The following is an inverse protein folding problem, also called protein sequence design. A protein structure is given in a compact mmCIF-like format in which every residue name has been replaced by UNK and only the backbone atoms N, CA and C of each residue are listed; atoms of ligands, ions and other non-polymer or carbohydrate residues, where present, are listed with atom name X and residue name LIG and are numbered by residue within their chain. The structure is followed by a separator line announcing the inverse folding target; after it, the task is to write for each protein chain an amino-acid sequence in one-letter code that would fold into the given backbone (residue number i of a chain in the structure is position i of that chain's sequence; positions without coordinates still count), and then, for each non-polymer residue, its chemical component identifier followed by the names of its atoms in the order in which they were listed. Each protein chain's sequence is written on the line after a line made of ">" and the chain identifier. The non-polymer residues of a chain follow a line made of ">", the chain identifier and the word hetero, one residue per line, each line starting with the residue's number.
data_IF_317902843234
#
_entry.id   IF_317902843234
#
_cell.length_a   1.000
_cell.length_b   1.000
_cell.length_c   1.000
_cell.angle_alpha   90.00
_cell.angle_beta   90.00
_cell.angle_gamma   90.00
#
_symmetry.space_group_name_H-M   'P 1'
#
loop_
_entity.id
_entity.type
_entity.pdbx_description
1 polymer ?
#
# COMPACT_ATOMS: atom_id res chain seq x y z
N UNK A 1 13.18 -2.23 -15.58
CA UNK A 1 12.14 -1.92 -16.35
C UNK A 1 10.61 -2.13 -15.53
N UNK A 2 10.15 -0.83 -15.47
CA UNK A 2 8.86 -0.17 -14.35
C UNK A 2 7.55 -1.29 -14.59
N UNK A 3 7.26 -2.61 -14.15
CA UNK A 3 6.29 -3.03 -14.05
C UNK A 3 5.08 -2.45 -13.98
N UNK A 4 5.18 -1.25 -13.31
CA UNK A 4 3.78 -0.39 -12.81
C UNK A 4 3.37 -0.12 -14.54
N UNK A 5 3.93 0.36 -15.41
CA UNK A 5 3.64 1.44 -16.65
C UNK A 5 2.39 0.66 -17.37
N UNK A 6 2.48 -0.68 -17.05
CA UNK A 6 1.65 -1.60 -18.00
C UNK A 6 0.47 -2.20 -17.55
N UNK A 7 0.03 -1.34 -16.71
CA UNK A 7 -1.17 -2.08 -16.09
C UNK A 7 -2.84 -1.93 -16.94
N UNK A 8 -3.30 -2.67 -17.31
CA UNK A 8 -4.10 -2.66 -18.02
C UNK A 8 -5.68 -1.74 -16.92
N UNK A 9 -6.18 -1.28 -18.07
CA UNK A 9 -7.65 -0.63 -17.34
C UNK A 9 -8.89 -1.20 -17.18
N UNK A 10 -9.30 -1.77 -15.49
CA UNK A 10 -10.16 -2.75 -15.90
C UNK A 10 -11.52 -2.31 -15.07
N UNK A 11 -11.98 -0.76 -15.21
CA UNK A 11 -12.80 -0.41 -15.07
C UNK A 11 -14.68 -0.97 -15.51
N UNK A 12 -14.37 -1.69 -16.70
CA UNK A 12 -15.19 -2.28 -17.21
C UNK A 12 -15.94 -3.44 -16.50
N UNK A 13 -15.15 -3.72 -15.47
CA UNK A 13 -15.61 -5.01 -14.42
C UNK A 13 -16.20 -4.31 -13.39
N UNK A 14 -16.15 -2.79 -13.00
CA UNK A 14 -16.72 -2.67 -11.44
C UNK A 14 -18.03 -2.75 -11.61
N UNK A 15 -19.28 -2.74 -12.26
CA UNK A 15 -20.72 -2.89 -12.36
C UNK A 15 -20.56 -4.74 -12.15
N UNK A 16 -19.80 -5.51 -12.66
CA UNK A 16 -19.82 -6.74 -12.50
C UNK A 16 -19.86 -7.53 -10.65
N UNK A 17 -20.81 -8.14 -10.32
CA UNK A 17 -21.19 -8.22 -9.32
C UNK A 17 -20.79 -9.73 -8.52
N UNK A 18 -20.81 -10.52 -9.91
CA UNK A 18 -20.58 -12.00 -9.74
C UNK A 18 -19.60 -12.42 -10.64
N UNK A 19 -18.63 -13.32 -10.12
CA UNK A 19 -17.32 -13.67 -11.39
C UNK A 19 -16.99 -14.97 -10.88
N UNK A 20 -16.40 -15.77 -11.72
CA UNK A 20 -15.75 -17.21 -11.42
C UNK A 20 -14.61 -17.30 -10.03
N UNK A 21 -14.34 -17.92 -9.56
CA UNK A 21 -13.20 -17.57 -8.76
C UNK A 21 -12.14 -17.10 -9.60
N UNK A 22 -12.01 -18.27 -10.44
CA UNK A 22 -10.57 -18.14 -11.88
C UNK A 22 -10.53 -15.91 -12.16
N UNK A 23 -12.12 -15.77 -12.52
CA UNK A 23 -11.93 -14.00 -12.89
C UNK A 23 -11.39 -13.55 -11.90
N UNK A 24 -11.95 -13.98 -10.62
CA UNK A 24 -11.39 -13.18 -9.54
C UNK A 24 -10.02 -13.16 -9.23
N UNK A 25 -9.36 -14.03 -9.56
CA UNK A 25 -8.14 -14.06 -9.33
C UNK A 25 -6.83 -13.59 -10.36
N UNK A 26 -7.76 -13.35 -11.38
CA UNK A 26 -7.07 -12.96 -12.59
C UNK A 26 -7.24 -11.23 -12.18
N UNK A 27 -8.67 -11.05 -12.14
CA UNK A 27 -8.64 -9.39 -11.73
C UNK A 27 -7.81 -9.11 -10.65
N UNK A 28 -7.61 -9.26 -9.49
CA UNK A 28 -6.34 -9.46 -8.45
C UNK A 28 -5.21 -9.30 -9.07
N UNK A 29 -4.75 -9.94 -9.92
CA UNK A 29 -3.79 -9.73 -10.73
C UNK A 29 -3.25 -8.64 -11.58
N UNK A 30 -4.49 -8.19 -11.99
CA UNK A 30 -4.36 -6.76 -13.00
C UNK A 30 -4.18 -7.84 -14.23
N UNK A 31 -4.81 -8.63 -15.21
CA UNK A 31 -5.23 -9.27 -15.99
C UNK A 31 -6.60 -9.51 -16.17
N UNK A 32 -7.21 -8.60 -17.49
CA UNK A 32 -8.37 -8.84 -17.88
C UNK A 32 -8.85 -10.33 -18.46
N UNK A 33 -9.89 -10.94 -17.73
CA UNK A 33 -10.98 -12.21 -18.19
C UNK A 33 -11.15 -11.81 -19.61
N UNK A 34 -11.12 -10.88 -20.16
CA UNK A 34 -11.75 -10.81 -21.83
C UNK A 34 -10.89 -11.38 -22.31
N UNK A 35 -9.24 -10.67 -22.09
CA UNK A 35 -7.67 -11.05 -22.77
C UNK A 35 -7.77 -12.56 -22.83
N UNK A 36 -7.91 -13.07 -21.25
CA UNK A 36 -7.80 -14.46 -20.91
C UNK A 36 -8.70 -15.51 -20.35
N UNK A 37 -9.42 -16.15 -20.89
CA UNK A 37 -10.61 -16.90 -21.02
C UNK A 37 -9.96 -17.72 -19.18
N UNK A 38 -8.90 -18.40 -19.41
CA UNK A 38 -8.58 -19.40 -17.91
C UNK A 38 -6.88 -18.75 -17.76
N UNK A 39 -6.76 -19.61 -16.23
CA UNK A 39 -5.29 -19.38 -15.81
C UNK A 39 -4.23 -20.11 -16.54
N UNK A 40 -4.85 -21.01 -17.04
CA UNK A 40 -4.42 -21.59 -18.16
C UNK A 40 -3.54 -21.09 -19.67
N UNK A 41 -4.51 -20.61 -20.15
CA UNK A 41 -4.18 -19.32 -21.11
C UNK A 41 -3.30 -18.52 -21.00
N UNK A 42 -3.46 -17.68 -19.84
CA UNK A 42 -2.65 -16.64 -19.20
C UNK A 42 -1.36 -17.39 -18.84
N UNK A 43 -1.30 -18.34 -18.43
CA UNK A 43 0.68 -18.81 -18.33
C UNK A 43 1.00 -19.56 -19.72
N UNK A 44 -0.33 -19.78 -20.63
CA UNK A 44 0.73 -20.11 -22.00
C UNK A 44 1.26 -18.51 -22.71
N UNK A 45 0.28 -18.28 -22.74
CA UNK A 45 0.52 -16.30 -23.15
C UNK A 45 1.84 -16.40 -22.27
N UNK A 46 2.26 -16.37 -21.50
CA UNK A 46 3.48 -15.96 -20.41
C UNK A 46 3.45 -14.64 -20.24
N UNK A 47 2.10 -14.50 -19.26
CA UNK A 47 1.82 -13.21 -18.69
C UNK A 47 2.11 -12.32 -17.54
N UNK A 48 3.10 -11.35 -17.55
CA UNK A 48 3.99 -11.40 -16.23
C UNK A 48 3.86 -12.00 -14.85
N UNK A 49 2.06 -11.39 -14.88
CA UNK A 49 1.53 -12.43 -13.55
C UNK A 49 0.79 -13.29 -13.28
N UNK A 50 0.53 -14.35 -14.63
CA UNK A 50 0.15 -15.58 -14.18
C UNK A 50 0.48 -16.22 -12.71
N UNK A 51 1.41 -16.25 -12.30
CA UNK A 51 1.81 -16.82 -11.42
C UNK A 51 1.08 -16.02 -10.22
N UNK A 52 0.93 -14.61 -9.94
CA UNK A 52 -0.13 -14.10 -8.75
C UNK A 52 -1.10 -14.43 -9.39
N UNK A 53 -1.69 -14.18 -10.20
CA UNK A 53 -3.07 -14.91 -10.43
C UNK A 53 -3.36 -16.34 -10.13
N UNK A 54 -2.61 -16.97 -10.56
CA UNK A 54 -2.61 -18.80 -9.87
C UNK A 54 -2.34 -19.05 -8.15
N UNK A 55 -1.89 -17.96 -7.69
CA UNK A 55 -2.07 -17.78 -6.29
C UNK A 55 -3.05 -17.19 -5.67
N UNK A 56 -3.52 -16.46 -6.21
CA UNK A 56 -5.19 -15.72 -6.00
C UNK A 56 -6.34 -16.88 -5.80
N UNK A 57 -6.21 -17.67 -7.05
CA UNK A 57 -6.90 -19.01 -7.17
C UNK A 57 -6.83 -19.69 -6.19
N UNK A 58 -5.90 -20.23 -5.76
CA UNK A 58 -5.49 -21.17 -4.53
C UNK A 58 -5.86 -20.26 -3.71
N UNK A 59 -5.56 -19.20 -3.12
CA UNK A 59 -6.11 -18.71 -1.93
C UNK A 59 -7.42 -18.31 -1.35
N UNK A 60 -8.27 -17.80 -2.90
CA UNK A 60 -9.69 -18.19 -2.95
C UNK A 60 -10.27 -19.28 -2.37
N UNK A 61 -10.04 -20.25 -3.53
CA UNK A 61 -10.19 -21.33 -3.05
C UNK A 61 -10.48 -22.15 -1.94
N UNK A 62 -9.14 -21.53 -0.70
CA UNK A 62 -8.48 -21.94 0.18
C UNK A 62 -9.51 -21.55 0.94
N UNK A 63 -9.94 -19.98 1.11
CA UNK A 63 -10.98 -19.06 2.05
C UNK A 63 -12.20 -19.53 1.83
N UNK A 64 -12.98 -20.13 0.46
CA UNK A 64 -14.14 -20.96 0.46
C UNK A 64 -13.95 -22.41 1.45
N UNK A 65 -13.05 -22.90 1.58
CA UNK A 65 -13.02 -24.11 2.23
C UNK A 65 -12.76 -23.98 3.78
N UNK A 66 -12.37 -22.82 4.14
CA UNK A 66 -12.61 -22.38 5.15
C UNK A 66 -13.58 -21.48 5.71
N UNK A 67 -14.57 -21.48 4.74
CA UNK A 67 -15.81 -20.92 5.31
C UNK A 67 -15.34 -18.95 5.67
N UNK A 68 -14.56 -18.80 4.99
CA UNK A 68 -14.28 -17.08 4.45
C UNK A 68 -14.92 -16.63 3.65
N UNK A 69 -14.95 -17.17 2.79
CA UNK A 69 -15.92 -16.42 1.93
C UNK A 69 -16.91 -17.38 0.92
N UNK A 70 -18.14 -17.20 1.13
CA UNK A 70 -19.66 -17.99 0.78
C UNK A 70 -19.64 -17.62 -0.36
N UNK A 71 -19.83 -18.86 -1.06
CA UNK A 71 -20.22 -18.93 -2.68
C UNK A 71 -21.21 -18.59 -3.09
N UNK A 72 -21.80 -18.30 -4.36
CA UNK A 72 -22.94 -18.13 -4.65
C UNK A 72 -23.10 -19.75 -5.32
N UNK A 73 -22.42 -20.13 -5.94
CA UNK A 73 -22.29 -21.82 -6.32
C UNK A 73 -21.20 -21.95 -6.08
N UNK A 74 -21.17 -23.41 -5.60
CA UNK A 74 -19.52 -23.92 -5.74
C UNK A 74 -19.84 -25.45 -6.13
N UNK A 75 -19.14 -25.45 -7.04
CA UNK A 75 -19.12 -26.72 -8.07
C UNK A 75 -17.52 -27.24 -7.94
N UNK A 76 -17.59 -28.72 -8.48
CA UNK A 76 -16.44 -29.91 -8.49
C UNK A 76 -16.75 -30.37 -10.04
N UNK A 77 -15.31 -30.94 -10.51
CA UNK A 77 -15.33 -31.52 -11.48
C UNK A 77 -15.79 -33.11 -11.34
N UNK A 78 -16.52 -33.69 -11.98
CA UNK A 78 -16.39 -34.81 -11.65
C UNK A 78 -16.49 -35.53 -13.02
N UNK A 79 -15.85 -36.79 -13.39
CA UNK A 79 -15.85 -37.80 -14.86
C UNK A 79 -17.03 -39.30 -14.29
N UNK A 80 -18.57 -38.55 -14.53
CA UNK A 80 -19.55 -39.64 -14.55
C UNK A 80 -18.82 -41.08 -15.46
N UNK A 81 -19.23 -42.42 -14.74
CA UNK A 81 -19.02 -43.59 -15.24
C UNK A 81 -20.11 -43.42 -17.18
N UNK A 82 -19.17 -43.43 -18.00
CA UNK A 82 -19.94 -43.45 -19.24
C UNK A 82 -20.11 -42.58 -19.79
N UNK A 83 -19.36 -41.21 -19.76
CA UNK A 83 -19.26 -39.95 -20.27
C UNK A 83 -17.61 -39.69 -20.57
N UNK A 84 -17.55 -39.10 -21.76
CA UNK A 84 -16.52 -38.87 -22.27
C UNK A 84 -16.21 -37.31 -21.84
N UNK A 85 -16.82 -36.63 -21.22
CA UNK A 85 -16.50 -35.36 -20.68
C UNK A 85 -16.76 -35.36 -19.24
N UNK A 86 -15.85 -34.88 -18.56
CA UNK A 86 -16.24 -34.48 -17.13
C UNK A 86 -17.25 -33.31 -16.98
N UNK A 87 -18.35 -33.46 -16.14
CA UNK A 87 -19.09 -31.97 -15.73
C UNK A 87 -18.82 -31.79 -14.36
N UNK A 88 -19.50 -30.41 -14.33
CA UNK A 88 -19.82 -29.55 -13.45
C UNK A 88 -20.67 -30.13 -12.25
N UNK A 89 -20.29 -30.09 -11.34
CA UNK A 89 -21.60 -30.87 -10.72
C UNK A 89 -21.57 -29.65 -8.76
N UNK A 90 -22.52 -29.44 -8.40
CA UNK A 90 -22.78 -28.63 -7.07
C UNK A 90 -22.23 -29.39 -6.12
N UNK A 91 -21.80 -28.77 -4.91
CA UNK A 91 -20.53 -29.37 -3.94
C UNK A 91 -20.82 -28.98 -2.66
N UNK A 92 -20.87 -28.81 -1.52
CA UNK A 92 -20.67 -28.05 -0.42
C UNK A 92 -19.44 -27.63 0.09
N UNK A 93 -19.16 -26.83 0.46
CA UNK A 93 -17.27 -25.73 0.35
C UNK A 93 -16.75 -26.78 1.51
N UNK A 94 -17.39 -27.34 2.14
CA UNK A 94 -17.22 -28.41 3.19
C UNK A 94 -16.42 -29.91 2.64
N UNK A 95 -16.56 -30.14 1.42
CA UNK A 95 -16.66 -31.47 0.86
C UNK A 95 -15.13 -31.58 0.61
N UNK A 96 -14.54 -32.25 1.55
CA UNK A 96 -12.68 -32.51 1.22
C UNK A 96 -12.69 -33.73 0.16
N UNK A 97 -13.43 -34.42 -0.69
CA UNK A 97 -13.50 -35.55 -1.41
C UNK A 97 -13.22 -34.99 -2.85
N UNK A 98 -13.71 -33.48 -3.01
CA UNK A 98 -13.73 -33.14 -4.24
C UNK A 98 -13.10 -31.93 -4.43
N UNK A 99 -12.11 -31.50 -5.39
CA UNK A 99 -11.72 -30.61 -5.73
C UNK A 99 -12.70 -29.61 -6.00
N UNK A 100 -12.70 -28.24 -5.46
CA UNK A 100 -13.50 -26.80 -5.90
C UNK A 100 -13.06 -26.31 -7.31
N UNK A 101 -13.98 -26.70 -8.59
CA UNK A 101 -13.86 -25.87 -9.62
C UNK A 101 -13.72 -24.64 -10.01
N UNK A 102 -12.41 -23.93 -9.97
CA UNK A 102 -12.54 -22.64 -9.93
C UNK A 102 -13.01 -21.81 -11.32
N UNK A 103 -13.23 -22.31 -12.17
CA UNK A 103 -13.80 -21.95 -13.43
C UNK A 103 -15.77 -22.09 -13.61
N UNK A 104 -16.28 -22.91 -12.44
CA UNK A 104 -17.52 -23.02 -12.00
C UNK A 104 -17.86 -22.71 -11.11
N UNK A 105 -17.54 -22.50 -9.88
CA UNK A 105 -17.49 -21.68 -8.74
C UNK A 105 -17.34 -19.70 -8.54
N UNK A 106 -18.58 -19.72 -8.34
CA UNK A 106 -19.31 -18.43 -8.46
C UNK A 106 -19.04 -17.64 -6.90
N UNK A 107 -18.61 -16.50 -6.98
CA UNK A 107 -18.20 -15.26 -5.97
C UNK A 107 -19.02 -14.62 -5.84
N UNK A 108 -19.14 -13.41 -4.86
CA UNK A 108 -20.23 -11.91 -5.07
C UNK A 108 -18.44 -11.29 -4.83
N UNK A 109 -18.67 -10.01 -5.65
CA UNK A 109 -17.74 -8.90 -5.62
C UNK A 109 -17.42 -8.50 -3.57
N UNK A 110 -18.65 -7.91 -2.95
CA UNK A 110 -18.61 -8.33 -1.66
C UNK A 110 -18.25 -9.35 -0.95
N UNK A 111 -18.07 -10.70 -1.04
CA UNK A 111 -17.46 -11.90 -0.32
C UNK A 111 -16.29 -11.70 -0.78
N UNK A 112 -15.56 -10.99 -1.45
CA UNK A 112 -14.49 -11.02 -2.30
C UNK A 112 -13.70 -9.81 -1.09
N UNK A 113 -14.54 -8.74 -1.70
CA UNK A 113 -13.84 -7.48 -0.78
C UNK A 113 -13.63 -7.91 0.45
N UNK A 114 -14.56 -8.35 1.25
CA UNK A 114 -15.02 -8.80 2.93
C UNK A 114 -13.07 -9.60 3.06
N UNK A 115 -13.42 -10.74 2.57
CA UNK A 115 -12.30 -11.25 2.74
C UNK A 115 -10.91 -10.61 2.68
N UNK A 116 -10.98 -9.80 1.46
CA UNK A 116 -9.62 -9.23 1.13
C UNK A 116 -9.50 -7.83 2.26
N UNK A 117 -10.38 -7.28 2.56
CA UNK A 117 -10.29 -6.33 3.78
C UNK A 117 -9.66 -7.06 5.48
N UNK A 118 -10.68 -8.04 5.57
CA UNK A 118 -10.54 -9.08 6.56
C UNK A 118 -8.98 -9.39 6.99
N UNK A 119 -8.27 -10.18 6.33
CA UNK A 119 -7.23 -10.86 5.63
C UNK A 119 -5.66 -10.12 5.32
N UNK A 120 -5.97 -9.55 5.25
CA UNK A 120 -5.26 -8.23 4.54
C UNK A 120 -4.62 -8.66 3.01
N UNK A 121 -5.31 -9.07 1.97
CA UNK A 121 -4.55 -9.83 1.03
C UNK A 121 -3.90 -8.76 0.65
N UNK A 122 -2.93 -8.88 -0.08
CA UNK A 122 -1.80 -8.09 -0.85
C UNK A 122 -2.57 -8.48 -2.53
N UNK A 123 -2.58 -7.89 -2.79
CA UNK A 123 -2.98 -7.60 -4.79
C UNK A 123 -2.35 -6.95 -5.46
N UNK A 124 -2.34 -6.78 -6.79
CA UNK A 124 -1.79 -5.80 -7.65
C UNK A 124 -3.16 -4.46 -7.41
N UNK A 125 -2.51 -3.26 -7.77
CA UNK A 125 -3.05 -2.62 -7.69
C UNK A 125 -2.57 -1.06 -8.27
N UNK A 126 -3.26 -0.37 -9.83
CA UNK A 126 -2.39 0.51 -10.32
C UNK A 126 -1.84 1.62 -9.68
N UNK A 127 -0.93 1.88 -9.73
CA UNK A 127 0.30 3.11 -8.82
C UNK A 127 -0.77 4.40 -8.50
N UNK A 128 -1.37 4.72 -7.85
CA UNK A 128 -1.81 6.07 -7.80
C UNK A 128 -1.29 7.14 -8.28
N UNK A 129 -0.97 7.44 -9.86
CA UNK A 129 -0.59 8.75 -10.08
C UNK A 129 -0.65 9.66 -8.43
N UNK A 130 0.19 9.81 -8.04
CA UNK A 130 0.14 11.18 -6.86
C UNK A 130 0.23 12.37 -8.14
N UNK A 131 -1.27 12.69 -8.55
CA UNK A 131 -1.41 13.58 -8.96
C UNK A 131 -0.57 15.00 -8.15
N UNK A 132 0.41 15.36 -9.55
CA UNK A 132 1.11 16.48 -8.81
C UNK A 132 0.24 17.95 -8.42
N UNK A 133 0.12 18.07 -6.48
CA UNK A 133 -0.53 18.77 -6.01
C UNK A 133 -0.72 19.78 -7.09
N UNK A 134 -1.58 20.07 -7.60
CA UNK A 134 -1.81 21.36 -8.03
C UNK A 134 -2.01 22.59 -6.83
N UNK A 135 -0.95 24.01 -7.16
CA UNK A 135 -0.60 24.79 -6.25
C UNK A 135 -1.89 25.07 -6.07
N UNK A 136 -2.83 25.12 -4.62
CA UNK A 136 -3.71 26.07 -4.55
C UNK A 136 -3.98 27.68 -5.24
N UNK A 137 -4.74 27.83 -6.14
CA UNK A 137 -4.71 29.30 -6.93
C UNK A 137 -4.90 29.76 -5.62
N UNK A 138 -3.97 30.49 -5.79
CA UNK A 138 -3.82 31.94 -4.93
C UNK A 138 -5.37 32.84 -4.79
N UNK A 139 -6.48 32.37 -4.31
CA UNK A 139 -7.45 33.25 -4.06
C UNK A 139 -6.95 34.21 -2.82
N UNK A 140 -6.41 35.57 -2.99
CA UNK A 140 -5.74 36.78 -2.18
C UNK A 140 -6.96 36.85 -1.24
N UNK A 141 -7.46 36.00 -0.34
CA UNK A 141 -8.39 36.47 0.70
C UNK A 141 -7.52 36.95 1.44
N UNK A 142 -7.24 38.29 2.20
CA UNK A 142 -7.03 38.99 3.42
C UNK A 142 -7.72 37.86 4.49
N UNK A 143 -6.64 37.03 5.46
CA UNK A 143 -7.12 36.91 6.54
C UNK A 143 -6.12 36.79 7.05
N UNK A 144 -6.68 38.21 8.66
CA UNK A 144 -6.06 38.06 9.77
C UNK A 144 -5.34 37.06 10.12
N UNK A 145 -3.92 36.92 10.15
CA UNK A 145 -2.97 35.78 11.05
C UNK A 145 -3.17 35.61 12.39
N UNK A 146 -4.32 35.00 12.71
CA UNK A 146 -4.07 34.19 13.97
C UNK A 146 -2.82 33.12 14.11
N UNK A 147 -1.91 33.13 14.74
CA UNK A 147 -0.79 32.21 15.08
C UNK A 147 -1.73 30.74 15.17
N UNK A 148 -1.26 30.30 14.21
CA UNK A 148 -1.83 28.85 14.36
C UNK A 148 -0.68 27.97 14.67
N UNK A 149 -0.79 27.90 15.77
CA UNK A 149 0.11 26.07 16.39
C UNK A 149 0.52 25.12 15.42
N UNK A 150 1.67 24.76 14.64
CA UNK A 150 1.48 23.82 14.35
C UNK A 150 1.39 22.63 14.40
N UNK A 151 0.83 22.27 15.23
CA UNK A 151 0.31 21.00 15.71
C UNK A 151 -1.38 20.98 16.56
N UNK A 152 -2.21 21.06 16.08
CA UNK A 152 -3.72 20.98 16.91
C UNK A 152 -4.05 20.25 17.85
N UNK A 153 -3.31 18.61 18.10
CA UNK A 153 -3.76 17.74 19.19
C UNK A 153 -2.96 16.68 18.84
N UNK A 154 -2.29 16.35 20.05
CA UNK A 154 -1.86 14.79 19.92
C UNK A 154 -2.35 14.28 21.41
N UNK A 155 -3.27 12.78 21.30
CA UNK A 155 -4.28 12.39 21.90
C UNK A 155 -3.11 11.39 23.06
N UNK A 156 -1.30 12.03 22.82
CA UNK A 156 -0.62 11.47 23.90
C UNK A 156 0.08 11.70 24.36
N UNK A 157 0.53 12.98 25.53
CA UNK A 157 1.68 14.13 25.80
C UNK A 157 2.75 12.23 25.91
N UNK A 158 4.10 12.97 25.40
CA UNK A 158 5.71 12.29 25.77
C UNK A 158 6.45 13.72 25.76
N UNK A 159 7.47 13.11 26.75
CA UNK A 159 8.45 14.12 27.11
C UNK A 159 9.46 14.82 25.50
N UNK A 160 9.32 13.69 24.99
CA UNK A 160 10.33 14.30 23.62
C UNK A 160 9.10 15.28 22.67
N UNK A 161 7.58 15.10 22.54
CA UNK A 161 6.38 15.98 22.18
C UNK A 161 6.45 16.93 22.88
N UNK A 162 7.01 17.58 24.04
CA UNK A 162 7.06 18.73 24.71
C UNK A 162 8.30 19.51 24.41
N UNK A 163 9.47 18.86 23.66
CA UNK A 163 10.78 19.60 23.78
C UNK A 163 10.44 19.81 22.30
N UNK A 164 9.36 19.31 21.40
CA UNK A 164 9.42 19.52 20.10
C UNK A 164 8.61 20.97 19.89
N UNK A 165 7.59 20.90 20.20
CA UNK A 165 6.76 21.87 20.26
C UNK A 165 7.31 23.47 21.50
N UNK A 166 8.28 23.09 22.29
CA UNK A 166 8.78 24.66 22.51
C UNK A 166 9.49 24.77 22.15
N UNK A 167 10.58 23.86 21.44
CA UNK A 167 11.36 24.70 20.25
C UNK A 167 10.64 24.79 18.85
N UNK A 168 9.96 24.74 18.49
CA UNK A 168 8.99 25.34 17.63
C UNK A 168 8.72 26.97 17.88
N UNK A 169 8.24 26.85 18.85
CA UNK A 169 7.52 27.94 19.35
C UNK A 169 9.19 29.29 19.57
N UNK A 170 10.51 28.46 20.01
CA UNK A 170 11.11 30.00 20.50
C UNK A 170 12.48 29.57 19.55
N UNK A 171 12.46 28.68 18.19
CA UNK A 171 13.92 28.45 17.49
C UNK A 171 12.83 28.65 16.10
N UNK A 172 11.95 27.78 15.51
CA UNK A 172 11.23 27.76 14.34
C UNK A 172 10.07 29.13 13.87
N UNK A 173 10.01 29.44 15.01
CA UNK A 173 8.71 30.42 14.91
C UNK A 173 9.08 31.59 13.62
N UNK A 174 10.02 32.22 13.50
CA UNK A 174 10.83 32.65 12.50
C UNK A 174 11.41 32.07 11.38
N UNK A 175 11.19 30.68 11.44
CA UNK A 175 11.81 30.12 10.04
C UNK A 175 10.98 30.54 8.64
N UNK A 176 11.94 30.97 7.79
CA UNK A 176 11.31 31.32 6.17
C UNK A 176 11.67 30.17 5.71
N UNK A 177 10.68 29.28 4.62
CA UNK A 177 10.95 28.30 3.77
C UNK A 177 12.18 28.63 2.42
N UNK A 178 11.32 29.76 2.39
CA UNK A 178 12.20 30.79 0.84
C UNK A 178 13.61 31.11 1.06
N UNK A 179 14.00 31.45 2.76
CA UNK A 179 15.27 32.19 3.22
C UNK A 179 15.96 30.80 4.38
N UNK A 180 16.45 29.26 3.48
CA UNK A 180 17.36 28.93 4.72
C UNK A 180 18.26 29.80 5.59
N UNK A 181 18.62 30.80 5.46
CA UNK A 181 19.77 31.55 6.47
C UNK A 181 18.65 31.62 8.03
N UNK A 182 17.21 31.84 7.93
CA UNK A 182 16.56 32.29 9.29
C UNK A 182 16.25 30.80 9.66
N UNK A 183 17.02 29.71 9.56
CA UNK A 183 16.62 28.28 9.95
C UNK A 183 17.99 28.47 11.46
N UNK A 184 17.58 27.89 12.67
CA UNK A 184 18.51 27.71 13.48
C UNK A 184 19.63 26.55 13.12
N UNK A 185 20.53 26.48 13.51
CA UNK A 185 22.25 25.84 13.51
C UNK A 185 21.75 24.63 14.29
N UNK A 186 22.31 23.45 14.02
CA UNK A 186 22.30 22.27 14.52
C UNK A 186 22.86 22.48 16.12
N UNK A 187 23.72 23.12 16.20
CA UNK A 187 24.17 23.43 17.50
C UNK A 187 23.46 24.14 18.74
N UNK A 188 22.86 25.25 17.83
CA UNK A 188 21.54 25.76 18.32
C UNK A 188 20.75 25.32 19.31
N UNK A 189 20.08 24.49 18.19
CA UNK A 189 18.62 23.73 18.79
C UNK A 189 19.20 22.75 19.80
N UNK A 190 20.46 21.80 19.52
CA UNK A 190 20.81 20.81 20.48
C UNK A 190 21.31 21.38 21.57
N UNK A 191 21.79 22.87 21.68
CA UNK A 191 22.11 23.66 23.13
C UNK A 191 20.97 23.98 23.91
N UNK A 192 19.95 24.49 23.06
CA UNK A 192 18.68 24.78 23.71
C UNK A 192 18.10 23.73 24.76
N UNK A 193 17.90 22.57 23.44
CA UNK A 193 17.09 21.69 24.57
C UNK A 193 17.47 20.88 25.15
N UNK A 194 19.24 20.94 25.59
CA UNK A 194 19.75 20.33 26.79
C UNK A 194 19.85 21.65 28.35
N UNK A 195 19.96 22.73 27.69
CA UNK A 195 20.38 23.70 28.64
C UNK A 195 18.89 24.38 29.26
N UNK A 196 17.35 24.12 28.06
CA UNK A 196 15.85 24.82 29.10
C UNK A 196 15.63 23.56 29.19
N UNK A 197 15.41 22.17 28.32
CA UNK A 197 14.33 21.24 28.52
C UNK A 197 14.84 20.22 29.66
N UNK A 198 16.05 20.03 29.50
CA UNK A 198 16.50 18.74 30.44
C UNK A 198 16.74 18.01 29.55
N UNK A 199 16.83 17.99 28.46
CA UNK A 199 17.00 16.96 27.09
C UNK A 199 18.10 16.36 27.13
N UNK A 200 18.31 14.82 27.70
CA UNK A 200 19.37 13.93 26.97
C UNK A 200 19.91 14.01 25.70
N UNK A 201 21.48 13.81 25.64
CA UNK A 201 21.73 14.22 24.42
C UNK A 201 20.92 13.14 22.90
N UNK A 202 21.26 12.27 23.35
CA UNK A 202 20.10 11.18 22.36
C UNK A 202 19.15 12.02 22.06
N UNK A 203 18.50 12.35 22.75
CA UNK A 203 16.64 13.23 23.06
C UNK A 203 16.42 14.59 22.39
N UNK A 204 17.73 15.47 22.55
CA UNK A 204 18.14 16.55 22.07
C UNK A 204 18.44 16.22 20.14
N UNK A 205 19.70 15.26 20.04
CA UNK A 205 19.67 14.84 18.41
C UNK A 205 18.55 14.45 17.90
N UNK A 206 17.56 13.29 18.32
CA UNK A 206 16.15 12.64 17.74
C UNK A 206 15.36 13.90 17.72
N UNK A 207 15.28 15.11 18.72
CA UNK A 207 14.28 15.90 18.25
C UNK A 207 14.84 16.86 17.37
N UNK A 208 16.31 17.45 17.16
CA UNK A 208 16.16 18.13 15.92
C UNK A 208 16.29 17.29 14.78
N UNK A 209 16.16 16.28 14.79
CA UNK A 209 16.19 15.36 13.38
C UNK A 209 14.79 15.49 12.75
N UNK A 210 13.86 15.69 14.05
CA UNK A 210 12.61 15.75 13.72
C UNK A 210 11.87 16.89 12.92
N UNK A 211 12.53 18.06 13.89
CA UNK A 211 12.30 19.43 13.22
C UNK A 211 12.62 19.97 12.12
N UNK A 212 14.17 19.59 11.55
CA UNK A 212 14.85 19.79 10.58
C UNK A 212 13.90 18.99 8.95
N UNK A 213 14.19 20.62 8.32
CA UNK A 213 13.18 19.75 7.00
C UNK A 213 14.85 19.13 6.39
N UNK A 214 14.18 18.03 5.47
CA UNK A 214 14.84 17.59 4.68
C UNK A 214 16.09 17.82 3.86
N UNK A 215 15.99 18.65 3.47
CA UNK A 215 16.78 19.64 2.74
C UNK A 215 17.96 20.31 3.33
N UNK A 216 17.98 21.03 4.71
CA UNK A 216 18.57 20.93 5.77
C UNK A 216 19.87 20.24 6.50
N UNK A 217 19.17 19.01 6.16
CA UNK A 217 19.78 17.39 6.62
C UNK A 217 20.67 16.91 6.07
N UNK A 218 21.20 17.82 4.89
CA UNK A 218 22.62 17.08 4.46
C UNK A 218 23.73 17.27 5.59
N UNK A 219 24.52 16.80 6.15
CA UNK A 219 25.28 16.22 6.77
C UNK A 219 25.68 14.18 6.49
N UNK A 220 26.13 14.60 4.90
CA UNK A 220 26.27 12.97 4.54
C UNK A 220 27.75 12.50 5.25
N UNK A 221 27.45 11.09 5.45
CA UNK A 221 28.13 10.09 5.76
C UNK A 221 29.14 9.99 5.16
N UNK A 222 30.85 10.29 4.97
CA UNK A 222 31.63 9.98 4.17
C UNK A 222 31.37 8.84 3.61
N UNK A 223 31.92 9.19 2.34
CA UNK A 223 31.97 7.54 1.11
C UNK A 223 33.78 7.66 1.57
N UNK A 224 34.03 6.41 2.01
CA UNK A 224 35.29 6.29 2.21
C UNK A 224 36.16 5.37 0.53
N UNK A 225 36.50 6.85 -0.06
CA UNK A 225 37.33 5.93 -1.30
C UNK A 225 38.71 5.01 -1.15
N UNK A 226 38.29 3.91 -1.63
CA UNK A 226 39.46 2.99 -1.65
C UNK A 226 40.51 3.06 -2.53
N UNK A 227 41.31 3.74 -2.07
CA UNK A 227 42.63 3.65 -3.03
C UNK A 227 43.04 2.52 -3.72
N UNK A 228 42.80 1.82 -4.69
CA UNK A 228 43.69 0.67 -5.42
C UNK A 228 44.74 1.38 -5.82
N UNK A 229 46.13 0.86 -5.37
CA UNK A 229 47.33 1.55 -6.05
C UNK A 229 47.49 0.40 -6.92
N UNK A 230 47.56 0.67 -8.46
CA UNK A 230 48.23 -0.50 -9.16
C UNK A 230 49.46 -0.44 -9.68
N UNK A 231 49.67 -1.87 -9.09
CA UNK A 231 51.10 -2.57 -10.19
C UNK A 231 51.11 -3.70 -10.96
#
# INVERSE_FOLDING_TARGET
>A
MDYEADLPNLDHWKSVMEFTVEQAALLLAMIDPFDVETLAEAKDQRLPRWKMARAHCLAITSAIRQGLISPVVCCAWVWPEGCPEPIAVNIKPSDRDRNISPTHTIITRAALTNWIESERVQFTKPSKSIKPAIPPAVSVTTIEATPVVALPYHGHTSEGLEFVEDAIKQLWSTYDPEQPSTAPTQEEVINYLKSRGGAGVNMAQAVNLVLRPGKLRQGGRRVKQVITSKE
#
